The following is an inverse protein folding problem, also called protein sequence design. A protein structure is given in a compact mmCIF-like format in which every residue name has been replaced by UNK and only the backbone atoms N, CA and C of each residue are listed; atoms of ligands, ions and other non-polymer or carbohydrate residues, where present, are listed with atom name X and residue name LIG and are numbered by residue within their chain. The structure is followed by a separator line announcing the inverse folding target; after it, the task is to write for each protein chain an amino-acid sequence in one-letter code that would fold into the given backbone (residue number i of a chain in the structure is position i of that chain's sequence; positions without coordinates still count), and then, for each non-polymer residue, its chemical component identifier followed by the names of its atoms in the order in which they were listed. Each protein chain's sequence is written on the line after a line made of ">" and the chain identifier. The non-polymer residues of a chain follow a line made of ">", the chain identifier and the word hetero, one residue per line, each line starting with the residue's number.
data_IF_986874600133
#
_entry.id   IF_986874600133
#
_cell.length_a   1.000
_cell.length_b   1.000
_cell.length_c   1.000
_cell.angle_alpha   90.00
_cell.angle_beta   90.00
_cell.angle_gamma   90.00
#
_symmetry.space_group_name_H-M   'P 1'
#
loop_
_entity.id
_entity.type
_entity.pdbx_description
1 polymer ?
#
# COMPACT_ATOMS: atom_id res chain seq x y z
N UNK A 1 33.45 -2.18 34.92
CA UNK A 1 33.18 -3.42 34.47
C UNK A 1 31.90 -3.87 33.43
N UNK A 2 31.97 -3.45 31.95
CA UNK A 2 30.55 -3.62 31.51
C UNK A 2 31.09 -4.63 29.79
N UNK A 3 32.47 -4.43 30.19
CA UNK A 3 32.83 -5.08 28.95
C UNK A 3 32.67 -6.79 28.47
N UNK A 4 31.46 -7.53 29.05
CA UNK A 4 31.29 -8.76 28.53
C UNK A 4 29.67 -8.85 28.32
N UNK A 5 29.25 -8.09 27.31
CA UNK A 5 27.95 -8.31 27.01
C UNK A 5 28.04 -8.66 25.61
N UNK A 6 27.84 -10.19 25.23
CA UNK A 6 27.77 -10.80 23.66
C UNK A 6 26.56 -9.35 23.09
N UNK A 7 27.83 -9.21 21.48
CA UNK A 7 27.07 -8.45 20.53
C UNK A 7 25.07 -9.20 20.61
N UNK A 8 24.67 -9.77 20.53
CA UNK A 8 23.58 -10.49 20.08
C UNK A 8 22.66 -9.73 21.63
N UNK A 9 23.42 -9.71 23.09
CA UNK A 9 22.51 -8.76 23.66
C UNK A 9 22.73 -7.57 23.82
N UNK A 10 23.26 -7.01 23.11
CA UNK A 10 23.45 -5.35 23.27
C UNK A 10 22.96 -5.30 22.18
N UNK A 11 22.50 -6.30 20.75
CA UNK A 11 21.20 -5.84 20.24
C UNK A 11 20.07 -5.82 20.39
N UNK A 12 19.80 -6.84 21.13
CA UNK A 12 18.47 -6.72 22.19
C UNK A 12 18.14 -5.82 23.17
N UNK A 13 19.25 -5.48 23.69
CA UNK A 13 19.38 -4.08 24.75
C UNK A 13 19.12 -2.65 23.44
N UNK A 14 19.71 -2.64 22.19
CA UNK A 14 19.31 -1.65 21.40
C UNK A 14 17.59 -1.58 20.95
N UNK A 15 17.31 -3.12 20.93
CA UNK A 15 15.86 -3.47 20.22
C UNK A 15 14.72 -3.08 21.41
N UNK A 16 15.18 -2.67 22.58
CA UNK A 16 14.05 -2.85 23.03
C UNK A 16 14.40 -1.04 23.99
N UNK A 17 14.95 -0.12 23.28
CA UNK A 17 15.42 0.97 24.19
C UNK A 17 14.15 1.33 23.32
N UNK A 18 12.90 1.94 24.20
CA UNK A 18 11.40 1.91 23.98
C UNK A 18 10.71 3.11 23.09
N UNK A 19 10.09 1.94 21.58
CA UNK A 19 10.15 3.01 21.03
C UNK A 19 8.92 4.73 21.09
N UNK A 20 8.32 4.71 21.96
CA UNK A 20 7.63 6.06 22.13
C UNK A 20 8.53 7.30 22.78
N UNK A 21 9.68 6.85 23.30
CA UNK A 21 10.59 7.59 23.67
C UNK A 21 12.41 7.92 23.09
N UNK A 22 12.15 8.45 21.28
CA UNK A 22 13.42 9.08 20.35
C UNK A 22 14.32 7.79 20.42
N UNK A 23 13.85 6.70 19.73
CA UNK A 23 14.90 5.75 20.01
C UNK A 23 16.44 6.27 19.55
N UNK A 24 15.75 6.83 18.16
CA UNK A 24 17.52 7.40 17.74
C UNK A 24 18.15 8.12 18.54
N UNK A 25 18.04 9.06 19.46
CA UNK A 25 18.56 9.96 20.56
C UNK A 25 19.57 8.92 21.48
N UNK A 26 18.54 7.81 22.07
CA UNK A 26 19.15 7.45 22.70
C UNK A 26 20.27 6.39 21.63
N UNK A 27 19.74 5.90 21.07
CA UNK A 27 20.81 5.08 20.20
C UNK A 27 22.28 5.96 19.35
N UNK A 28 21.89 7.31 19.30
CA UNK A 28 23.38 7.83 19.05
C UNK A 28 23.90 8.22 20.33
N UNK A 29 23.53 8.57 21.37
CA UNK A 29 24.50 8.31 23.03
C UNK A 29 25.40 6.89 22.93
N UNK A 30 24.39 5.92 22.84
CA UNK A 30 25.35 4.77 22.69
C UNK A 30 26.20 4.67 21.59
N UNK A 31 26.63 5.36 20.67
CA UNK A 31 27.85 4.83 19.31
C UNK A 31 29.12 5.52 20.55
N UNK A 32 28.87 6.71 21.71
CA UNK A 32 30.04 6.97 22.44
C UNK A 32 30.68 6.52 23.27
N UNK A 33 30.02 5.58 23.83
CA UNK A 33 30.39 4.51 24.99
C UNK A 33 31.68 3.69 24.71
N UNK A 34 32.13 2.92 23.94
CA UNK A 34 33.47 1.70 23.30
C UNK A 34 32.84 1.87 21.94
N UNK A 35 34.26 0.58 21.32
CA UNK A 35 33.78 0.14 20.03
C UNK A 35 32.61 -0.54 19.81
N UNK A 36 32.26 -1.84 20.77
CA UNK A 36 31.50 -2.51 20.31
C UNK A 36 30.13 -1.92 20.33
N UNK A 37 29.93 -1.13 21.42
CA UNK A 37 28.69 0.04 21.74
C UNK A 37 28.71 0.31 19.73
N UNK A 38 29.69 1.17 19.48
CA UNK A 38 29.46 1.76 18.54
C UNK A 38 29.34 1.22 17.32
N UNK A 39 30.20 -0.49 17.01
CA UNK A 39 30.01 -1.14 15.68
C UNK A 39 28.55 -1.77 16.07
N UNK A 40 27.87 -1.90 16.99
CA UNK A 40 26.41 -2.19 17.26
C UNK A 40 25.39 -1.33 16.95
N UNK A 41 25.89 -0.15 17.64
CA UNK A 41 24.78 0.92 17.12
C UNK A 41 24.78 1.66 15.71
N UNK A 42 25.70 1.05 14.74
CA UNK A 42 26.02 1.71 13.79
C UNK A 42 25.28 0.46 12.62
N UNK A 43 25.22 -0.86 13.47
CA UNK A 43 24.51 -1.41 12.64
C UNK A 43 23.08 -1.39 12.61
N UNK A 44 22.38 -0.64 13.61
CA UNK A 44 21.28 -0.74 14.05
C UNK A 44 20.76 0.46 13.18
N UNK A 45 21.40 1.95 13.26
CA UNK A 45 21.03 3.02 12.51
C UNK A 45 21.24 2.57 10.87
N UNK A 46 21.89 1.83 10.32
CA UNK A 46 22.20 1.69 9.21
C UNK A 46 21.53 0.63 8.40
N UNK A 47 21.01 -0.38 8.85
CA UNK A 47 20.27 -1.82 8.65
C UNK A 47 19.50 -0.92 7.69
N UNK A 48 18.21 -0.80 8.70
CA UNK A 48 16.81 -0.41 7.53
C UNK A 48 16.79 1.31 7.65
N UNK A 49 17.25 1.87 6.93
CA UNK A 49 17.24 3.04 6.33
C UNK A 49 16.08 4.01 6.33
N UNK A 50 15.48 4.56 7.15
CA UNK A 50 13.80 5.31 6.74
C UNK A 50 14.13 6.74 6.49
N UNK A 51 13.90 7.26 5.83
CA UNK A 51 13.98 9.06 5.59
C UNK A 51 12.18 9.84 4.78
N UNK A 52 12.73 11.10 5.22
CA UNK A 52 11.57 11.61 5.01
C UNK A 52 11.77 12.44 4.00
N UNK A 53 11.03 13.37 2.68
CA UNK A 53 11.10 14.42 2.57
C UNK A 53 11.96 15.58 3.70
N UNK A 54 12.92 16.17 3.08
CA UNK A 54 13.37 17.25 4.35
C UNK A 54 14.86 17.30 4.58
N UNK A 55 15.30 18.27 4.91
CA UNK A 55 16.72 18.83 6.02
C UNK A 55 17.35 16.88 5.83
N UNK A 56 16.94 16.66 6.98
CA UNK A 56 17.64 15.17 7.53
C UNK A 56 17.54 14.22 6.14
N UNK A 57 17.46 14.08 5.03
CA UNK A 57 18.16 13.26 4.05
C UNK A 57 18.58 14.23 3.30
N UNK A 58 18.75 15.57 2.84
CA UNK A 58 19.74 16.07 2.54
C UNK A 58 21.52 16.25 3.53
N UNK A 59 21.07 16.29 4.68
CA UNK A 59 22.68 15.91 5.81
C UNK A 59 22.98 14.29 5.55
N UNK A 60 21.84 13.74 5.48
CA UNK A 60 22.28 11.79 4.98
C UNK A 60 23.23 12.03 3.51
N UNK A 61 22.56 12.77 2.76
CA UNK A 61 23.28 12.53 1.63
C UNK A 61 24.61 13.44 1.40
N UNK A 62 24.89 14.45 2.42
CA UNK A 62 25.81 14.90 2.56
C UNK A 62 26.66 14.30 3.49
N UNK A 63 26.54 13.66 4.45
CA UNK A 63 27.60 13.21 5.47
C UNK A 63 27.54 11.53 6.13
N UNK A 64 26.81 11.13 5.12
CA UNK A 64 26.78 9.48 4.92
C UNK A 64 28.12 8.95 5.08
N UNK A 65 28.22 7.65 6.42
CA UNK A 65 29.04 7.02 6.33
C UNK A 65 29.25 5.78 4.59
N UNK A 66 30.14 6.11 4.38
CA UNK A 66 29.58 5.24 2.86
C UNK A 66 30.07 3.89 2.89
N UNK A 67 30.75 3.51 3.73
CA UNK A 67 31.42 1.66 4.00
C UNK A 67 29.67 1.22 4.94
N UNK A 68 29.21 1.66 5.92
CA UNK A 68 27.65 1.37 6.58
C UNK A 68 26.72 1.24 5.44
N UNK A 69 26.65 2.07 4.40
CA UNK A 69 25.63 2.21 3.80
C UNK A 69 26.16 0.97 3.20
N UNK A 70 26.98 1.05 2.06
CA UNK A 70 27.74 0.02 1.44
C UNK A 70 27.35 -1.47 2.33
N UNK A 71 27.91 -1.29 3.73
CA UNK A 71 27.72 -3.10 3.79
C UNK A 71 27.08 -3.32 5.06
N UNK A 72 25.86 -2.22 5.58
CA UNK A 72 25.09 -2.41 6.34
C UNK A 72 23.80 -2.75 5.76
N UNK A 73 23.20 -1.34 5.12
CA UNK A 73 21.84 -1.49 4.48
C UNK A 73 21.49 -2.37 3.82
N UNK A 74 20.20 -3.15 4.67
CA UNK A 74 19.54 -4.45 4.14
C UNK A 74 17.73 -3.38 3.78
N UNK A 75 17.39 -2.48 3.83
CA UNK A 75 16.19 -2.01 3.58
C UNK A 75 16.24 -0.62 3.64
N UNK A 76 15.65 -0.14 2.50
CA UNK A 76 15.35 1.41 2.44
C UNK A 76 13.85 2.05 2.43
N UNK A 77 13.32 3.25 2.68
CA UNK A 77 12.05 3.20 3.00
C UNK A 77 11.98 4.79 3.02
N UNK A 78 11.53 5.03 1.77
CA UNK A 78 11.33 6.72 1.25
C UNK A 78 9.72 6.84 1.71
N UNK A 79 9.86 7.81 2.53
CA UNK A 79 8.29 8.84 2.54
C UNK A 79 8.07 10.05 1.55
N UNK A 80 7.25 9.64 1.11
CA UNK A 80 6.40 10.97 0.40
C UNK A 80 5.85 11.70 1.84
N UNK A 81 6.38 13.27 2.10
CA UNK A 81 5.85 14.00 3.06
C UNK A 81 5.26 15.36 2.50
N UNK A 82 4.89 16.25 3.31
CA UNK A 82 4.75 17.38 3.54
C UNK A 82 5.62 17.85 4.81
N UNK A 83 6.77 18.64 5.29
CA UNK A 83 7.56 18.99 6.17
C UNK A 83 5.79 19.78 6.98
N UNK A 84 5.94 19.71 8.04
CA UNK A 84 4.84 20.86 8.75
C UNK A 84 5.53 22.27 8.91
N UNK A 85 6.73 22.18 8.56
CA UNK A 85 6.96 23.43 8.58
C UNK A 85 7.26 24.83 7.41
N UNK A 86 6.82 23.95 6.27
CA UNK A 86 6.71 24.58 5.13
C UNK A 86 5.32 25.21 4.40
N UNK A 87 4.97 26.36 4.89
CA UNK A 87 3.49 26.75 4.63
C UNK A 87 3.98 27.32 3.25
N UNK A 88 3.26 27.02 2.11
CA UNK A 88 3.56 27.05 0.46
C UNK A 88 3.84 25.46 -0.10
N UNK A 89 3.13 25.28 -1.05
CA UNK A 89 3.21 23.69 -1.57
C UNK A 89 4.70 23.63 -2.21
N UNK A 90 4.73 22.11 -2.35
CA UNK A 90 6.14 21.72 -3.08
C UNK A 90 6.94 22.77 -3.42
N UNK A 91 8.32 23.20 -2.76
CA UNK A 91 9.13 24.30 -3.35
C UNK A 91 9.82 22.92 -4.59
N UNK A 92 10.69 23.70 -5.59
CA UNK A 92 11.06 22.44 -6.64
C UNK A 92 12.51 22.25 -5.93
N UNK A 93 13.18 22.61 -5.26
CA UNK A 93 14.40 22.22 -4.16
C UNK A 93 14.73 21.00 -3.58
N UNK A 94 12.86 20.64 -3.40
CA UNK A 94 12.87 19.18 -2.48
C UNK A 94 13.30 17.98 -3.32
N UNK A 95 13.09 18.00 -4.73
CA UNK A 95 13.12 16.99 -5.60
C UNK A 95 14.69 16.41 -5.87
N UNK A 96 15.68 17.16 -5.46
CA UNK A 96 16.68 17.53 -6.13
C UNK A 96 17.50 16.56 -4.96
N UNK A 97 17.53 16.24 -3.91
CA UNK A 97 17.55 15.03 -2.85
C UNK A 97 17.47 13.92 -3.21
N UNK A 98 16.34 13.54 -3.54
CA UNK A 98 16.34 12.41 -4.53
C UNK A 98 16.84 12.09 -5.12
N UNK A 99 17.02 12.81 -6.26
CA UNK A 99 17.82 12.62 -7.71
C UNK A 99 19.71 12.30 -7.16
N UNK A 100 19.60 13.48 -6.42
CA UNK A 100 21.19 12.86 -5.64
C UNK A 100 21.44 11.47 -5.20
N UNK A 101 20.23 11.27 -4.22
CA UNK A 101 20.21 9.98 -3.56
C UNK A 101 20.16 8.89 -5.01
N UNK A 102 19.35 8.83 -5.81
CA UNK A 102 19.60 7.72 -6.69
C UNK A 102 20.79 7.47 -7.55
N UNK A 103 21.45 8.67 -8.36
CA UNK A 103 22.37 9.15 -8.72
C UNK A 103 24.31 8.69 -7.36
N UNK A 104 23.73 9.24 -6.27
CA UNK A 104 25.13 9.11 -5.84
C UNK A 104 25.08 7.79 -4.36
N UNK A 105 24.05 7.76 -3.95
CA UNK A 105 23.92 6.57 -2.95
C UNK A 105 23.08 5.77 -3.04
N UNK A 106 21.91 5.34 -3.58
CA UNK A 106 21.19 3.80 -3.83
C UNK A 106 22.30 2.93 -4.43
N UNK A 107 22.85 3.20 -5.76
CA UNK A 107 23.65 2.87 -6.34
C UNK A 107 24.39 1.84 -5.37
N UNK A 108 25.31 2.13 -4.54
CA UNK A 108 26.59 1.99 -3.54
C UNK A 108 26.10 1.03 -2.50
N UNK A 109 24.49 0.87 -2.36
CA UNK A 109 24.21 -0.20 -0.96
C UNK A 109 24.18 -1.46 -1.76
N UNK A 110 24.97 -2.46 -1.55
CA UNK A 110 25.68 -3.35 -1.96
C UNK A 110 24.18 -5.06 -1.77
N UNK A 111 24.03 -4.32 -0.65
CA UNK A 111 23.88 -5.41 0.60
C UNK A 111 21.81 -5.20 0.88
N UNK A 112 21.63 -3.97 -0.21
CA UNK A 112 20.27 -3.85 -0.09
C UNK A 112 19.12 -5.31 -0.60
N UNK A 113 18.16 -5.08 0.16
CA UNK A 113 17.03 -5.92 -0.33
C UNK A 113 15.90 -5.78 -0.17
N UNK A 114 15.33 -4.58 0.11
CA UNK A 114 14.22 -4.54 -0.29
C UNK A 114 14.08 -3.03 -0.36
N UNK A 115 13.51 -2.26 -1.17
CA UNK A 115 13.23 -0.69 -1.26
C UNK A 115 11.97 -0.50 -1.29
N UNK A 116 11.46 0.58 -0.60
CA UNK A 116 9.83 1.13 -0.60
C UNK A 116 10.20 2.62 -1.28
N UNK A 117 9.56 2.93 -1.64
CA UNK A 117 8.73 4.41 -1.94
C UNK A 117 7.24 4.72 -1.59
N UNK A 118 7.30 5.21 -0.25
CA UNK A 118 5.67 5.08 -0.15
C UNK A 118 5.27 6.62 0.38
N UNK A 119 3.70 6.96 0.23
CA UNK A 119 3.03 8.08 0.89
C UNK A 119 3.09 7.89 2.55
N UNK A 120 3.67 8.25 3.52
CA UNK A 120 3.30 8.96 4.39
C UNK A 120 1.89 8.92 5.01
N UNK A 121 1.68 7.86 6.02
CA UNK A 121 -0.02 7.86 6.31
C UNK A 121 -0.13 8.91 6.89
N UNK A 122 0.40 9.67 7.41
CA UNK A 122 -0.06 11.24 8.16
C UNK A 122 -0.67 12.04 6.95
N UNK A 123 0.16 12.36 5.71
CA UNK A 123 -0.14 13.45 4.78
C UNK A 123 -0.49 12.79 3.50
N UNK A 124 -1.78 13.27 3.42
CA UNK A 124 -2.19 12.26 2.25
C UNK A 124 -2.01 13.60 1.18
N UNK A 125 -1.30 14.43 1.22
CA UNK A 125 -1.50 15.74 0.04
C UNK A 125 -0.12 15.79 -0.34
N UNK A 126 0.91 15.06 0.03
CA UNK A 126 2.04 14.94 -1.00
C UNK A 126 2.33 14.05 -2.21
N UNK A 127 3.46 14.71 -3.20
CA UNK A 127 3.31 14.40 -4.79
C UNK A 127 4.87 14.38 -5.06
N UNK A 128 5.00 13.16 -5.83
CA UNK A 128 6.66 13.29 -6.60
C UNK A 128 6.26 13.10 -7.95
N UNK A 129 7.22 13.67 -8.85
CA UNK A 129 7.59 13.91 -10.06
C UNK A 129 7.56 12.49 -10.46
N UNK A 130 7.16 12.00 -11.71
CA UNK A 130 7.25 10.60 -12.63
C UNK A 130 8.58 10.61 -12.67
N UNK A 131 9.54 11.51 -13.22
CA UNK A 131 10.58 11.69 -13.20
C UNK A 131 11.89 11.20 -12.19
N UNK A 132 11.81 11.49 -11.29
CA UNK A 132 12.56 11.09 -9.67
C UNK A 132 11.73 9.59 -9.56
N UNK A 133 10.04 9.26 -9.47
CA UNK A 133 10.34 8.01 -9.68
C UNK A 133 11.32 7.11 -10.48
N UNK A 134 11.19 7.13 -11.41
CA UNK A 134 11.88 6.43 -12.54
C UNK A 134 13.64 6.38 -12.41
N UNK A 135 14.10 7.95 -12.15
CA UNK A 135 15.64 7.74 -11.62
C UNK A 135 15.86 6.98 -10.55
N UNK A 136 15.19 6.53 -9.12
CA UNK A 136 15.42 6.06 -8.01
C UNK A 136 14.97 4.82 -8.54
N UNK A 137 13.91 3.76 -9.43
CA UNK A 137 13.65 2.82 -10.07
C UNK A 137 14.82 1.95 -10.46
N UNK A 138 15.51 2.83 -11.89
CA UNK A 138 16.55 2.89 -12.41
C UNK A 138 17.88 3.11 -11.34
N UNK A 139 18.42 3.21 -10.08
CA UNK A 139 18.93 3.26 -8.96
C UNK A 139 18.93 1.87 -8.26
N UNK A 140 18.11 1.24 -7.98
CA UNK A 140 17.93 0.21 -7.49
C UNK A 140 19.16 -1.16 -7.43
N UNK A 141 19.89 -1.38 -6.87
CA UNK A 141 20.64 -2.73 -7.17
C UNK A 141 20.32 -3.66 -7.49
N UNK A 142 21.20 -4.62 -8.34
CA UNK A 142 20.46 -6.20 -8.16
C UNK A 142 20.38 -7.13 -7.74
N UNK A 143 21.24 -7.04 -6.60
CA UNK A 143 20.33 -7.76 -4.88
C UNK A 143 19.20 -7.31 -4.74
N UNK A 144 18.68 -6.45 -4.63
CA UNK A 144 17.74 -6.01 -4.41
C UNK A 144 16.69 -7.07 -4.94
N UNK A 145 15.85 -7.44 -3.98
CA UNK A 145 14.76 -8.52 -4.20
C UNK A 145 13.13 -8.24 -4.04
N UNK A 146 12.93 -7.23 -3.22
CA UNK A 146 11.65 -6.38 -2.41
C UNK A 146 11.23 -5.17 -3.02
N UNK A 147 10.28 -5.20 -3.83
CA UNK A 147 9.96 -3.46 -4.72
C UNK A 147 8.85 -3.30 -3.65
N UNK A 148 8.36 -1.92 -3.10
CA UNK A 148 7.28 -1.28 -2.77
C UNK A 148 7.30 -0.10 -3.83
N UNK A 149 6.38 0.34 -4.22
CA UNK A 149 5.33 1.49 -4.56
C UNK A 149 4.44 1.63 -4.04
N UNK A 150 4.00 2.17 -3.05
CA UNK A 150 2.83 2.57 -2.75
C UNK A 150 2.73 4.57 -2.68
N UNK A 151 2.35 4.39 -3.93
CA UNK A 151 2.45 5.62 -4.44
C UNK A 151 0.59 6.41 -4.53
N UNK A 152 -0.27 5.04 -5.04
CA UNK A 152 -1.27 5.79 -5.18
C UNK A 152 -1.96 6.66 -6.29
N UNK A 153 -1.86 7.86 -5.88
CA UNK A 153 -2.12 8.65 -6.83
C UNK A 153 -0.71 10.25 -6.83
N UNK A 154 0.54 10.23 -6.06
CA UNK A 154 0.96 11.00 -5.82
C UNK A 154 2.06 10.90 -6.96
N UNK A 155 1.96 10.64 -7.98
CA UNK A 155 2.81 10.23 -8.91
C UNK A 155 2.17 10.79 -10.42
N UNK A 156 0.97 12.02 -10.15
CA UNK A 156 0.26 12.10 -11.36
C UNK A 156 0.74 13.69 -11.20
N UNK A 157 1.53 14.58 -10.89
CA UNK A 157 2.33 15.82 -10.83
C UNK A 157 3.44 15.79 -12.06
N UNK A 158 2.84 15.93 -13.26
CA UNK A 158 3.73 16.29 -14.10
C UNK A 158 3.76 17.72 -14.53
N UNK A 159 5.04 18.41 -13.78
CA UNK A 159 5.15 19.57 -14.08
C UNK A 159 5.71 19.84 -15.61
N UNK A 160 4.72 20.66 -16.57
CA UNK A 160 5.73 20.84 -17.74
C UNK A 160 7.00 21.34 -17.61
N UNK A 161 8.67 20.15 -17.61
CA UNK A 161 9.49 19.97 -17.59
C UNK A 161 9.81 19.39 -19.40
N UNK A 162 9.39 20.79 -20.32
CA UNK A 162 9.83 20.52 -21.38
C UNK A 162 10.79 19.00 -21.90
N UNK A 163 9.89 18.05 -22.25
CA UNK A 163 10.36 16.56 -22.30
C UNK A 163 9.25 15.36 -22.12
N UNK A 164 9.50 14.90 -23.17
CA UNK A 164 9.28 13.02 -22.86
C UNK A 164 8.88 12.44 -21.30
N UNK A 165 7.48 12.11 -20.68
CA UNK A 165 7.84 11.68 -19.34
C UNK A 165 7.80 10.35 -19.55
N UNK A 166 8.31 9.72 -18.40
CA UNK A 166 9.07 8.39 -18.75
C UNK A 166 7.60 7.56 -17.89
N UNK A 167 7.53 6.67 -18.99
CA UNK A 167 6.84 5.69 -18.74
C UNK A 167 7.24 4.86 -17.75
N UNK A 168 6.60 4.78 -16.34
CA UNK A 168 7.01 4.00 -15.43
C UNK A 168 6.73 2.82 -15.22
N UNK A 169 5.83 2.32 -15.95
CA UNK A 169 5.97 0.79 -16.48
C UNK A 169 6.78 0.21 -17.51
N UNK A 170 7.44 0.58 -17.83
CA UNK A 170 8.52 0.38 -18.69
C UNK A 170 9.85 0.13 -17.78
N UNK A 171 9.86 0.96 -16.65
CA UNK A 171 10.92 1.03 -15.96
C UNK A 171 10.71 -0.33 -14.84
N UNK A 172 9.87 -0.61 -14.42
CA UNK A 172 9.09 -1.18 -13.78
C UNK A 172 8.79 -3.32 -14.37
N UNK A 173 8.88 -3.41 -15.99
CA UNK A 173 9.18 -4.03 -16.64
C UNK A 173 10.38 -4.70 -16.17
N UNK A 174 11.37 -3.61 -16.50
CA UNK A 174 13.04 -4.28 -16.22
C UNK A 174 13.22 -5.00 -14.99
N UNK A 175 12.53 -4.44 -13.89
CA UNK A 175 12.93 -5.03 -12.75
C UNK A 175 12.18 -6.49 -12.19
N UNK A 176 10.96 -6.55 -12.37
CA UNK A 176 10.26 -7.64 -12.07
C UNK A 176 10.74 -8.96 -11.88
N UNK A 177 11.28 -9.27 -13.14
CA UNK A 177 11.95 -10.40 -12.95
C UNK A 177 13.16 -10.81 -12.41
N UNK A 178 13.26 -10.31 -11.49
CA UNK A 178 14.40 -10.48 -10.49
C UNK A 178 13.55 -10.15 -9.13
N UNK A 179 12.44 -9.52 -8.70
CA UNK A 179 11.81 -9.14 -7.64
C UNK A 179 11.01 -10.72 -7.66
N UNK A 180 11.28 -11.10 -5.69
CA UNK A 180 10.59 -11.79 -5.25
C UNK A 180 9.07 -11.07 -4.83
N UNK A 181 9.49 -10.17 -4.09
CA UNK A 181 8.12 -9.54 -3.48
C UNK A 181 7.91 -8.21 -4.40
N UNK A 182 6.43 -7.75 -4.67
CA UNK A 182 6.42 -6.77 -5.43
C UNK A 182 5.38 -6.15 -4.94
N UNK A 183 4.90 -4.58 -4.69
CA UNK A 183 3.35 -4.41 -4.74
C UNK A 183 3.71 -2.66 -5.07
N UNK A 184 3.05 -2.67 -6.38
CA UNK A 184 2.80 -1.92 -7.34
C UNK A 184 1.17 -1.03 -7.31
N UNK A 185 1.33 0.04 -6.48
CA UNK A 185 0.52 0.95 -6.52
C UNK A 185 1.11 2.75 -6.96
N UNK A 186 0.15 2.85 -8.58
CA UNK A 186 0.77 3.79 -8.84
C UNK A 186 -0.92 5.05 -9.59
N UNK A 187 -0.23 5.92 -9.46
CA UNK A 187 -1.51 6.57 -9.74
C UNK A 187 -2.17 5.98 -11.54
N UNK A 188 -0.66 5.80 -12.49
CA UNK A 188 -1.05 5.26 -13.79
C UNK A 188 -0.78 4.04 -13.68
N UNK A 189 -1.74 3.29 -14.35
CA UNK A 189 -0.75 1.89 -14.60
C UNK A 189 -1.34 0.74 -16.12
N UNK A 190 -0.78 0.17 -16.58
CA UNK A 190 -1.12 -0.42 -18.03
C UNK A 190 -0.36 -1.69 -18.05
N UNK A 191 -0.68 -2.75 -19.07
CA UNK A 191 -0.15 -3.99 -18.85
C UNK A 191 1.35 -4.28 -19.39
N UNK A 192 1.89 -3.34 -20.01
CA UNK A 192 3.07 -2.86 -20.31
C UNK A 192 4.13 -2.98 -19.22
N UNK A 193 3.71 -3.24 -18.02
CA UNK A 193 4.20 -3.59 -16.68
C UNK A 193 4.98 -5.20 -16.58
N UNK A 194 4.37 -5.97 -17.54
CA UNK A 194 4.29 -7.50 -17.79
C UNK A 194 4.23 -8.10 -19.05
N UNK A 195 4.48 -7.15 -19.80
CA UNK A 195 4.89 -7.58 -21.23
C UNK A 195 5.04 -6.38 -22.31
N UNK A 196 5.51 -6.80 -23.59
CA UNK A 196 5.58 -5.75 -25.14
C UNK A 196 4.42 -6.52 -25.91
N UNK A 197 3.59 -4.99 -26.23
CA UNK A 197 3.18 -5.11 -27.50
C UNK A 197 4.22 -5.21 -28.91
N UNK A 198 3.98 -5.84 -29.67
CA UNK A 198 4.38 -5.80 -31.21
C UNK A 198 3.68 -4.77 -32.21
N UNK A 199 3.91 -4.58 -33.58
CA UNK A 199 3.52 -4.20 -34.68
C UNK A 199 2.29 -4.77 -34.63
N UNK A 200 1.75 -5.93 -34.38
CA UNK A 200 0.94 -7.23 -35.12
C UNK A 200 0.13 -7.24 -34.02
N UNK A 201 -0.15 -6.14 -32.54
CA UNK A 201 -0.83 -6.22 -31.70
C UNK A 201 -1.01 -7.49 -31.09
N UNK A 202 -0.04 -8.46 -30.66
CA UNK A 202 0.57 -9.22 -30.26
C UNK A 202 1.29 -8.87 -28.81
N UNK A 203 0.81 -9.63 -27.55
CA UNK A 203 1.31 -8.97 -26.31
C UNK A 203 2.48 -10.24 -26.21
N UNK A 204 3.72 -9.89 -25.72
CA UNK A 204 4.47 -10.80 -25.67
C UNK A 204 4.77 -10.39 -23.94
N UNK A 205 4.55 -11.45 -23.33
CA UNK A 205 4.58 -11.60 -21.64
C UNK A 205 6.16 -11.61 -21.06
N UNK A 206 6.34 -11.35 -19.86
CA UNK A 206 7.85 -10.91 -19.23
C UNK A 206 7.48 -12.25 -18.92
N UNK A 207 8.97 -13.32 -18.35
CA UNK A 207 9.03 -14.06 -17.73
C UNK A 207 9.03 -13.59 -16.01
N UNK A 208 8.73 -14.10 -14.88
CA UNK A 208 8.95 -13.41 -13.52
C UNK A 208 9.45 -14.82 -12.62
N UNK A 209 10.44 -15.44 -12.82
CA UNK A 209 11.33 -16.47 -12.27
C UNK A 209 12.06 -16.62 -10.85
N UNK A 210 11.93 -15.60 -10.28
CA UNK A 210 12.27 -15.49 -9.35
C UNK A 210 10.75 -14.94 -8.13
N UNK A 211 9.61 -14.83 -8.25
CA UNK A 211 8.32 -14.02 -7.80
C UNK A 211 8.13 -14.76 -6.62
N UNK A 212 7.20 -14.62 -5.76
CA UNK A 212 6.54 -15.37 -4.54
C UNK A 212 5.64 -14.67 -4.39
N UNK A 213 5.64 -13.55 -4.18
CA UNK A 213 4.32 -12.19 -3.81
C UNK A 213 4.32 -11.61 -5.30
N UNK A 214 3.31 -11.03 -6.11
CA UNK A 214 2.86 -10.11 -6.37
C UNK A 214 1.15 -9.24 -6.39
N UNK A 215 1.81 -7.68 -5.70
CA UNK A 215 0.24 -7.02 -5.43
C UNK A 215 0.21 -5.74 -6.18
N UNK A 216 -0.81 -5.86 -7.37
CA UNK A 216 -0.90 -4.55 -8.19
C UNK A 216 -2.68 -4.59 -7.62
N UNK A 217 -2.55 -3.00 -6.83
CA UNK A 217 -3.57 -2.32 -6.55
C UNK A 217 -4.25 -1.42 -7.90
N UNK A 218 -5.36 -1.76 -8.90
CA UNK A 218 -5.86 -1.38 -9.94
C UNK A 218 -6.83 0.05 -9.12
N UNK A 219 -7.42 0.14 -7.87
CA UNK A 219 -8.48 0.85 -7.16
C UNK A 219 -7.05 1.64 -5.88
N UNK A 220 -7.69 3.04 -5.16
CA UNK A 220 -6.80 3.72 -4.78
C UNK A 220 -7.97 4.48 -4.02
N UNK A 221 -7.55 5.40 -3.09
CA UNK A 221 -8.53 6.64 -2.44
C UNK A 221 -8.93 7.85 -3.30
N UNK A 222 -8.20 7.67 -4.63
CA UNK A 222 -8.54 8.41 -5.84
C UNK A 222 -8.53 7.75 -7.24
N UNK A 223 -9.19 8.31 -8.32
CA UNK A 223 -9.20 7.49 -9.37
C UNK A 223 -7.98 7.27 -10.44
N UNK A 224 -7.73 5.81 -10.89
CA UNK A 224 -6.34 5.85 -11.09
C UNK A 224 -6.61 5.75 -12.61
N UNK A 225 -5.81 6.16 -13.43
CA UNK A 225 -5.62 6.26 -15.16
C UNK A 225 -4.75 5.26 -15.60
N UNK A 226 -5.41 4.59 -16.67
CA UNK A 226 -4.44 3.61 -18.01
C UNK A 226 -3.37 5.15 -18.31
N UNK A 227 -2.60 4.45 -19.07
CA UNK A 227 -1.05 5.16 -19.58
C UNK A 227 -1.82 5.47 -20.82
N UNK A 228 -1.41 7.02 -20.92
CA UNK A 228 -2.11 7.45 -22.80
C UNK A 228 -1.42 6.98 -23.93
N UNK A 229 -0.41 6.16 -23.59
CA UNK A 229 0.80 6.38 -25.19
C UNK A 229 0.52 5.03 -25.58
N UNK A 230 -0.33 3.86 -24.86
CA UNK A 230 -0.45 2.92 -25.79
C UNK A 230 -1.60 2.50 -26.15
N UNK A 231 -3.07 3.27 -25.83
CA UNK A 231 -4.06 3.20 -25.30
C UNK A 231 -4.85 2.65 -27.35
N UNK A 232 -4.37 0.86 -27.61
CA UNK A 232 -5.09 0.18 -28.36
C UNK A 232 -6.16 -1.13 -27.64
N UNK A 233 -5.88 -0.86 -26.27
CA UNK A 233 -7.02 -1.95 -25.47
C UNK A 233 -8.36 -1.62 -25.55
N UNK A 234 -9.15 -2.57 -26.19
CA UNK A 234 -10.53 -2.63 -25.93
C UNK A 234 -10.99 -1.95 -25.08
N UNK A 235 -12.57 -1.16 -24.86
CA UNK A 235 -13.74 -0.92 -23.40
C UNK A 235 -12.97 -1.25 -22.47
N UNK A 236 -12.19 -1.98 -21.64
CA UNK A 236 -11.65 -3.02 -20.14
C UNK A 236 -11.32 -1.48 -19.21
N UNK A 237 -11.33 -2.21 -18.13
CA UNK A 237 -11.26 -1.19 -17.06
C UNK A 237 -9.58 -1.80 -17.18
N UNK A 238 -8.64 -0.64 -16.33
CA UNK A 238 -7.38 -1.18 -15.62
C UNK A 238 -7.63 -2.65 -14.81
N UNK A 239 -7.79 -3.03 -14.39
CA UNK A 239 -8.26 -4.20 -13.46
C UNK A 239 -8.41 -5.22 -14.50
N UNK A 240 -9.68 -5.21 -15.32
CA UNK A 240 -9.47 -6.57 -16.42
C UNK A 240 -8.07 -6.52 -17.28
N UNK A 241 -7.65 -5.61 -17.75
CA UNK A 241 -6.23 -5.19 -18.13
C UNK A 241 -5.20 -5.94 -17.83
N UNK A 242 -5.28 -5.39 -16.60
CA UNK A 242 -3.40 -6.09 -15.67
C UNK A 242 -3.72 -7.53 -15.40
N UNK A 243 -5.16 -7.99 -15.02
CA UNK A 243 -5.34 -10.06 -14.97
C UNK A 243 -5.46 -10.03 -16.33
N UNK A 244 -5.54 -10.10 -17.34
CA UNK A 244 -4.85 -10.70 -18.39
C UNK A 244 -3.67 -10.67 -19.13
N UNK A 245 -3.24 -9.27 -18.70
CA UNK A 245 -1.74 -9.33 -18.94
C UNK A 245 -0.75 -10.39 -17.84
N UNK A 246 -1.39 -10.54 -16.75
CA UNK A 246 -0.68 -11.80 -15.69
C UNK A 246 -0.80 -13.20 -16.15
N UNK A 247 -2.58 -13.50 -16.39
CA UNK A 247 -3.06 -14.32 -17.22
C UNK A 247 -2.06 -14.78 -17.57
N UNK A 248 -1.25 -14.63 -19.19
CA UNK A 248 -0.40 -14.67 -20.03
C UNK A 248 0.93 -15.02 -18.86
N UNK A 249 1.61 -13.88 -18.33
CA UNK A 249 2.59 -14.16 -17.79
C UNK A 249 2.75 -15.78 -17.02
N UNK A 250 1.25 -15.95 -16.08
CA UNK A 250 1.37 -17.28 -15.49
C UNK A 250 1.93 -18.63 -15.90
N UNK A 251 1.41 -18.59 -17.90
CA UNK A 251 1.30 -19.40 -18.55
C UNK A 251 2.57 -19.92 -19.17
N UNK A 252 4.02 -18.95 -18.72
CA UNK A 252 4.67 -19.20 -19.38
C UNK A 252 6.10 -20.24 -18.80
N UNK A 253 6.73 -21.29 -18.71
CA UNK A 253 7.40 -21.96 -18.38
C UNK A 253 8.26 -21.09 -17.56
N UNK A 254 8.50 -20.68 -17.16
CA UNK A 254 9.87 -19.87 -16.60
C UNK A 254 9.22 -18.70 -16.09
N UNK A 255 8.18 -18.12 -15.31
CA UNK A 255 7.60 -17.81 -14.63
C UNK A 255 6.96 -19.07 -13.44
N UNK A 256 7.47 -17.95 -12.19
CA UNK A 256 7.46 -18.94 -10.79
C UNK A 256 5.95 -19.12 -10.17
N UNK A 257 5.79 -20.10 -9.78
CA UNK A 257 4.38 -20.71 -9.00
C UNK A 257 3.91 -19.65 -7.48
N UNK A 258 3.42 -18.33 -8.10
CA UNK A 258 4.03 -17.08 -7.07
C UNK A 258 1.96 -16.96 -6.77
N UNK A 259 2.34 -16.01 -5.30
CA UNK A 259 1.40 -15.81 -5.35
C UNK A 259 0.58 -14.07 -5.89
N UNK A 260 -0.01 -14.09 -6.81
CA UNK A 260 -0.28 -13.18 -7.54
C UNK A 260 -1.70 -12.51 -7.24
N UNK A 261 -1.40 -10.97 -7.09
CA UNK A 261 -3.13 -10.51 -6.47
C UNK A 261 -3.13 -9.30 -7.38
N UNK A 262 -4.76 -8.98 -7.61
CA UNK A 262 -5.00 -7.76 -8.64
C UNK A 262 -6.55 -7.40 -7.70
N UNK A 263 -5.87 -5.93 -6.70
CA UNK A 263 -7.39 -5.71 -6.23
C UNK A 263 -8.21 -4.52 -7.26
N UNK A 264 -9.24 -4.42 -7.36
CA UNK A 264 -10.11 -3.53 -7.97
C UNK A 264 -11.15 -3.03 -7.11
N UNK A 265 -11.79 -2.53 -7.75
CA UNK A 265 -13.20 -1.90 -6.95
C UNK A 265 -14.31 -1.60 -7.78
N UNK A 266 -15.93 -2.34 -7.57
CA UNK A 266 -16.76 -1.75 -8.21
C UNK A 266 -18.02 -1.41 -7.30
N UNK A 267 -18.04 -0.33 -7.82
CA UNK A 267 -20.08 0.11 -7.09
C UNK A 267 -20.96 -0.04 -7.49
N UNK A 268 -22.49 -0.34 -6.71
CA UNK A 268 -23.19 -0.61 -7.33
C UNK A 268 -23.93 0.05 -8.49
N UNK A 269 -24.41 -0.60 -9.98
CA UNK A 269 -24.66 0.44 -10.82
C UNK A 269 -25.66 1.62 -10.87
N UNK A 270 -26.16 1.78 -9.55
CA UNK A 270 -26.98 2.60 -9.42
C UNK A 270 -26.83 3.82 -8.56
N UNK A 271 -26.61 4.52 -9.14
CA UNK A 271 -25.68 6.12 -8.49
C UNK A 271 -26.44 6.53 -7.14
N UNK A 272 -27.78 6.04 -6.63
CA UNK A 272 -28.49 5.81 -4.99
C UNK A 272 -27.56 4.96 -4.13
N UNK A 273 -27.13 4.08 -4.45
CA UNK A 273 -26.75 2.71 -3.82
C UNK A 273 -25.05 3.02 -3.43
N UNK A 274 -24.39 4.18 -4.24
CA UNK A 274 -23.07 4.59 -4.25
C UNK A 274 -21.99 4.78 -2.83
N UNK A 275 -23.25 5.14 -2.13
CA UNK A 275 -23.33 6.15 -0.41
C UNK A 275 -23.51 4.59 0.48
N UNK A 276 -24.01 3.51 -0.38
CA UNK A 276 -24.42 2.17 0.91
C UNK A 276 -23.09 1.32 0.81
N UNK A 277 -22.27 1.04 -0.26
CA UNK A 277 -21.47 0.45 -0.07
C UNK A 277 -20.44 0.07 -1.42
N UNK A 278 -19.26 -0.30 -1.37
CA UNK A 278 -18.34 -0.53 -2.68
C UNK A 278 -18.00 -2.34 -1.98
N UNK A 279 -17.79 -2.97 -3.22
CA UNK A 279 -17.20 -4.21 -3.22
C UNK A 279 -15.56 -4.27 -3.63
N UNK A 280 -15.20 -4.64 -3.04
CA UNK A 280 -13.14 -4.41 -3.25
C UNK A 280 -12.91 -6.07 -3.75
N UNK A 281 -12.79 -6.25 -4.97
CA UNK A 281 -12.36 -7.29 -5.74
C UNK A 281 -10.76 -7.63 -5.50
N UNK A 282 -10.36 -8.47 -4.75
CA UNK A 282 -9.11 -9.05 -4.69
C UNK A 282 -9.48 -10.34 -5.67
N UNK A 283 -8.87 -10.06 -6.72
CA UNK A 283 -8.23 -10.96 -8.33
C UNK A 283 -7.37 -11.58 -7.48
N UNK A 284 -7.34 -13.46 -7.58
CA UNK A 284 -5.91 -13.95 -7.71
C UNK A 284 -5.52 -14.97 -8.60
N UNK A 285 -4.51 -14.76 -9.07
CA UNK A 285 -3.99 -15.41 -10.48
C UNK A 285 -3.06 -16.53 -10.27
N UNK A 286 -3.11 -17.63 -10.76
CA UNK A 286 -2.67 -18.78 -10.83
C UNK A 286 -2.90 -19.35 -11.68
N UNK A 287 -1.81 -20.44 -12.26
CA UNK A 287 -1.20 -21.08 -13.69
C UNK A 287 -2.86 -22.08 -13.98
N UNK A 288 -3.17 -21.56 -14.97
CA UNK A 288 -4.99 -22.35 -15.33
C UNK A 288 -6.18 -22.15 -14.65
N UNK A 289 -5.92 -21.04 -13.54
CA UNK A 289 -7.10 -21.19 -12.61
C UNK A 289 -7.15 -19.48 -12.04
N UNK A 290 -7.98 -18.46 -12.64
CA UNK A 290 -8.11 -17.37 -11.64
C UNK A 290 -9.63 -17.51 -10.83
N UNK A 291 -9.16 -16.99 -9.68
CA UNK A 291 -10.62 -16.53 -8.54
C UNK A 291 -10.53 -14.84 -8.22
N UNK A 292 -11.64 -14.83 -8.05
CA UNK A 292 -11.95 -13.61 -6.86
C UNK A 292 -12.65 -13.72 -5.72
N UNK A 293 -12.15 -13.06 -4.75
CA UNK A 293 -12.77 -12.49 -3.26
C UNK A 293 -13.09 -11.40 -3.93
N UNK A 294 -14.93 -11.13 -3.19
CA UNK A 294 -15.70 -10.00 -3.28
C UNK A 294 -15.67 -9.64 -1.92
N UNK A 295 -15.47 -8.30 -2.08
CA UNK A 295 -15.65 -8.10 0.00
C UNK A 295 -16.37 -6.72 -0.30
N UNK A 296 -17.46 -6.66 0.50
CA UNK A 296 -18.46 -5.76 0.78
C UNK A 296 -17.50 -4.49 1.91
N UNK A 297 -17.86 -3.42 1.29
CA UNK A 297 -17.10 -2.26 2.14
C UNK A 297 -17.72 -1.01 2.67
N UNK A 298 -18.70 -0.74 3.51
CA UNK A 298 -19.14 0.94 4.07
C UNK A 298 -18.95 1.39 4.55
N UNK A 299 -18.84 2.84 3.88
CA UNK A 299 -18.67 3.81 4.51
C UNK A 299 -19.55 4.03 6.10
N UNK A 300 -18.83 4.86 6.87
CA UNK A 300 -19.68 4.98 7.98
C UNK A 300 -18.87 6.28 8.73
N UNK A 301 -19.87 7.15 9.00
CA UNK A 301 -19.64 8.07 9.53
C UNK A 301 -19.81 8.61 10.72
N UNK A 302 -19.38 9.15 11.73
CA UNK A 302 -19.09 8.85 13.47
C UNK A 302 -18.89 10.76 13.31
N UNK A 303 -20.30 11.19 13.74
CA UNK A 303 -20.44 13.05 14.14
C UNK A 303 -20.77 12.85 15.41
N UNK A 304 -19.70 13.94 16.10
CA UNK A 304 -19.86 14.21 17.20
C UNK A 304 -19.85 16.09 17.96
N UNK A 305 -20.21 16.61 19.24
CA UNK A 305 -19.58 18.14 19.29
C UNK A 305 -19.00 18.07 20.75
N UNK A 306 -17.45 18.68 20.89
CA UNK A 306 -17.44 19.21 21.80
C UNK A 306 -17.19 20.32 22.36
N UNK A 307 -17.10 20.78 23.20
CA UNK A 307 -16.82 22.19 23.20
C UNK A 307 -16.80 22.82 22.14
N UNK A 308 -18.68 22.80 21.53
CA UNK A 308 -19.21 23.97 20.41
C UNK A 308 -18.56 23.45 19.07
N UNK A 309 -17.45 22.71 19.04
CA UNK A 309 -16.44 22.19 17.37
C UNK A 309 -17.52 21.06 17.27
N UNK A 310 -17.85 21.13 15.90
CA UNK A 310 -18.39 20.00 15.23
C UNK A 310 -17.41 19.01 14.95
N UNK A 311 -16.89 17.98 15.04
CA UNK A 311 -16.21 16.64 14.21
C UNK A 311 -17.12 15.95 13.66
N UNK A 312 -16.14 14.84 12.39
CA UNK A 312 -16.49 14.02 11.83
C UNK A 312 -15.51 13.36 11.65
N UNK A 313 -15.88 12.09 12.10
CA UNK A 313 -14.94 10.83 11.69
C UNK A 313 -15.10 10.08 10.54
N UNK A 314 -14.33 9.71 9.58
CA UNK A 314 -14.92 8.79 8.50
C UNK A 314 -14.41 7.78 8.89
N UNK A 315 -14.78 6.60 8.55
CA UNK A 315 -14.62 5.06 8.86
C UNK A 315 -15.43 4.47 7.75
N UNK A 316 -14.38 3.48 7.42
CA UNK A 316 -15.29 2.22 6.76
C UNK A 316 -15.32 0.74 7.40
N UNK A 317 -16.40 0.13 7.57
CA UNK A 317 -16.17 -1.02 7.74
C UNK A 317 -16.37 -2.34 6.71
N UNK A 318 -15.37 -2.92 6.89
CA UNK A 318 -15.22 -4.25 5.61
C UNK A 318 -15.13 -5.48 6.20
N UNK A 319 -15.87 -6.38 5.77
CA UNK A 319 -15.91 -7.50 5.71
C UNK A 319 -15.08 -8.19 4.56
N UNK A 320 -14.01 -9.10 5.32
CA UNK A 320 -13.06 -10.41 4.75
C UNK A 320 -13.59 -11.76 5.10
N UNK A 321 -12.78 -12.86 4.25
CA UNK A 321 -13.12 -14.35 4.69
C UNK A 321 -13.27 -14.34 6.08
N UNK A 322 -14.37 -14.52 6.96
CA UNK A 322 -14.06 -14.93 8.23
C UNK A 322 -13.89 -13.77 9.75
N UNK A 323 -13.64 -12.68 8.49
CA UNK A 323 -13.14 -11.49 9.50
C UNK A 323 -14.01 -9.90 9.09
N UNK A 324 -13.85 -9.76 10.38
CA UNK A 324 -14.31 -8.03 10.08
C UNK A 324 -13.78 -7.04 11.06
N UNK A 325 -13.19 -6.06 10.23
CA UNK A 325 -12.78 -4.03 10.73
C UNK A 325 -13.82 -2.87 10.93
N UNK A 326 -13.25 -2.04 11.63
CA UNK A 326 -13.08 -0.78 11.14
C UNK A 326 -12.19 -0.27 11.29
N UNK A 327 -11.87 1.03 10.27
CA UNK A 327 -10.72 0.88 9.82
C UNK A 327 -10.89 2.65 9.56
N UNK A 328 -10.19 3.74 9.31
CA UNK A 328 -9.78 4.69 8.33
C UNK A 328 -9.79 4.32 7.13
N UNK A 329 -10.34 5.27 5.88
CA UNK A 329 -10.59 4.75 4.37
C UNK A 329 -8.98 4.46 3.75
N UNK A 330 -7.77 4.82 4.35
CA UNK A 330 -6.68 4.73 3.62
C UNK A 330 -6.40 3.21 4.09
N UNK A 331 -6.70 2.18 5.05
CA UNK A 331 -6.37 1.07 5.21
C UNK A 331 -7.33 0.01 4.29
N UNK A 332 -8.24 0.34 4.02
CA UNK A 332 -9.04 -0.60 3.83
C UNK A 332 -8.84 -2.02 2.45
N UNK A 333 -7.61 -0.63 1.76
CA UNK A 333 -7.39 -1.44 0.46
C UNK A 333 -6.27 -2.54 1.17
N UNK A 334 -5.33 -1.99 1.85
CA UNK A 334 -4.42 -2.89 2.98
C UNK A 334 -4.91 -3.87 2.92
N UNK A 335 -6.15 -4.24 3.50
CA UNK A 335 -6.50 -5.35 4.74
C UNK A 335 -7.19 -6.19 3.54
N UNK A 336 -8.08 -5.14 2.69
CA UNK A 336 -8.80 -6.54 1.17
C UNK A 336 -7.31 -7.22 0.48
N UNK A 337 -6.42 -6.50 0.22
CA UNK A 337 -5.14 -7.35 -0.27
C UNK A 337 -4.58 -8.24 0.67
N UNK A 338 -4.96 -8.19 1.88
CA UNK A 338 -4.03 -9.40 2.57
C UNK A 338 -2.77 -8.85 3.50
N UNK A 339 -2.56 -7.22 3.52
CA UNK A 339 -1.54 -6.77 3.86
C UNK A 339 0.08 -7.28 3.26
N UNK A 340 0.33 -7.51 2.02
CA UNK A 340 1.41 -7.91 1.44
C UNK A 340 2.48 -7.15 1.83
N UNK A 341 2.48 -5.79 2.50
CA UNK A 341 3.61 -5.13 3.13
C UNK A 341 2.85 -4.42 4.43
N UNK A 342 4.25 -4.19 5.54
CA UNK A 342 3.85 -3.95 6.75
C UNK A 342 4.88 -2.82 6.80
N UNK A 343 4.10 -1.72 8.43
CA UNK A 343 4.72 -1.00 8.50
C UNK A 343 5.61 -1.87 10.00
N UNK A 344 7.28 -1.71 10.11
CA UNK A 344 8.08 -2.31 11.09
C UNK A 344 7.66 -1.14 12.68
N UNK A 345 8.31 -0.86 13.78
CA UNK A 345 9.00 -0.57 14.30
C UNK A 345 9.46 0.61 14.50
N UNK A 346 10.20 0.36 13.32
CA UNK A 346 11.31 1.61 12.74
C UNK A 346 11.09 2.95 11.89
N UNK A 347 9.80 2.32 11.51
CA UNK A 347 8.84 2.83 10.09
C UNK A 347 9.57 2.38 8.94
N UNK A 348 10.08 1.27 8.89
CA UNK A 348 10.54 1.21 7.75
C UNK A 348 9.34 0.18 7.02
N UNK A 349 9.19 0.15 5.55
CA UNK A 349 8.15 -0.62 5.16
C UNK A 349 9.04 -1.76 4.36
N UNK A 350 8.36 -2.79 5.07
CA UNK A 350 8.61 -4.44 4.26
C UNK A 350 7.89 -5.32 3.78
N UNK A 351 8.13 -6.17 3.10
CA UNK A 351 7.41 -7.63 2.76
C UNK A 351 6.76 -8.03 4.03
N UNK A 352 5.05 -8.12 4.25
CA UNK A 352 4.88 -8.87 5.23
C UNK A 352 5.16 -10.64 5.84
N UNK A 353 6.00 -10.84 4.72
CA UNK A 353 6.64 -12.22 5.04
C UNK A 353 7.87 -11.72 5.75
N UNK A 354 8.86 -11.08 5.73
CA UNK A 354 9.74 -10.79 6.66
C UNK A 354 9.45 -11.00 8.20
N UNK A 355 10.76 -11.31 8.93
CA UNK A 355 10.68 -11.03 10.41
C UNK A 355 11.06 -10.51 10.55
N UNK A 356 9.99 -9.23 11.40
CA UNK A 356 10.21 -7.79 11.59
C UNK A 356 8.90 -7.65 12.62
N UNK A 357 9.71 -6.37 13.66
CA UNK A 357 8.49 -6.25 14.74
C UNK A 357 7.41 -5.40 14.48
N UNK A 358 6.62 -5.91 13.63
CA UNK A 358 5.36 -5.17 13.27
C UNK A 358 4.74 -3.63 14.06
N UNK A 359 4.44 -2.79 13.50
CA UNK A 359 3.36 -2.12 14.66
C UNK A 359 2.15 -2.80 14.68
N UNK A 360 1.66 -2.85 15.99
CA UNK A 360 0.18 -3.03 16.12
C UNK A 360 -0.78 -2.18 15.41
N UNK A 361 -2.12 -3.07 15.35
CA UNK A 361 -3.03 -2.27 14.04
C UNK A 361 -4.02 -1.25 15.26
N UNK A 362 -3.54 -1.19 16.28
CA UNK A 362 -4.23 -0.60 17.49
C UNK A 362 -3.32 0.68 17.05
N UNK A 363 -2.51 1.35 16.71
CA UNK A 363 -1.51 2.24 16.42
C UNK A 363 -2.11 2.72 15.06
N UNK A 364 -2.08 2.00 14.01
CA UNK A 364 -2.77 2.01 12.66
C UNK A 364 -4.28 2.75 12.88
N UNK A 365 -5.19 2.59 13.97
CA UNK A 365 -6.44 3.06 13.80
C UNK A 365 -7.13 1.70 12.91
N UNK A 366 -6.57 0.37 13.13
CA UNK A 366 -7.06 -0.56 12.87
C UNK A 366 -8.11 -1.22 13.81
N UNK A 367 -9.42 -1.43 13.69
CA UNK A 367 -9.69 -2.13 14.74
C UNK A 367 -10.79 -3.57 13.86
N UNK A 368 -11.22 -4.64 15.05
CA UNK A 368 -12.08 -5.65 14.91
C UNK A 368 -13.08 -5.09 14.36
N UNK A 369 -14.05 -5.45 14.46
CA UNK A 369 -15.27 -4.89 14.72
C UNK A 369 -16.12 -5.26 16.38
N UNK A 370 -15.62 -6.07 17.24
CA UNK A 370 -15.82 -6.86 18.30
C UNK A 370 -15.21 -5.67 19.14
N UNK A 371 -13.74 -5.43 18.83
CA UNK A 371 -13.09 -4.10 19.40
C UNK A 371 -13.97 -2.52 19.40
N UNK A 372 -14.76 -2.09 18.78
CA UNK A 372 -15.20 -1.52 17.81
C UNK A 372 -16.70 -1.05 19.09
N UNK A 373 -17.48 -2.34 18.87
CA UNK A 373 -18.57 -2.41 19.03
C UNK A 373 -18.23 -1.95 21.13
N UNK A 374 -17.23 -2.91 21.41
CA UNK A 374 -17.36 -2.57 22.94
C UNK A 374 -16.84 -1.66 23.34
N UNK A 375 -16.40 0.27 22.44
CA UNK A 375 -16.06 1.18 22.75
C UNK A 375 -17.14 1.80 22.62
N UNK A 376 -18.52 1.18 22.11
CA UNK A 376 -20.03 2.21 21.90
C UNK A 376 -19.62 3.30 21.51
N UNK A 377 -18.86 3.48 20.44
CA UNK A 377 -18.11 4.66 19.09
C UNK A 377 -19.23 4.77 18.26
N UNK A 378 -20.70 5.61 18.39
CA UNK A 378 -21.86 5.70 17.92
C UNK A 378 -22.44 4.50 17.80
N UNK A 379 -23.91 4.67 16.55
CA UNK A 379 -24.60 2.97 15.92
C UNK A 379 -24.48 2.52 15.22
N UNK A 380 -22.97 2.67 14.63
CA UNK A 380 -22.66 1.87 13.76
C UNK A 380 -23.16 1.91 12.46
N UNK A 381 -22.45 1.37 11.41
CA UNK A 381 -23.12 1.55 9.65
C UNK A 381 -24.45 0.51 9.82
N UNK A 382 -25.09 1.64 8.56
CA UNK A 382 -26.69 1.06 8.34
C UNK A 382 -26.75 -0.72 8.14
N UNK A 383 -25.84 -1.05 7.17
CA UNK A 383 -25.37 -2.93 6.97
C UNK A 383 -26.50 -3.45 8.20
N UNK A 384 -25.03 -3.09 9.58
CA UNK A 384 -25.67 -4.20 10.77
C UNK A 384 -27.08 -3.70 11.35
N UNK A 385 -27.49 -2.45 10.98
CA UNK A 385 -28.93 -2.25 12.12
C UNK A 385 -29.72 -2.98 10.90
N UNK A 386 -29.67 -2.79 9.65
CA UNK A 386 -30.38 -4.45 8.79
C UNK A 386 -30.44 -5.17 9.11
N UNK A 387 -29.37 -6.09 9.17
CA UNK A 387 -28.71 -6.82 10.05
C UNK A 387 -29.97 -7.35 10.78
N UNK A 388 -29.57 -6.91 11.79
CA UNK A 388 -30.33 -6.74 13.30
C UNK A 388 -31.70 -6.95 13.12
N UNK A 389 -32.53 -5.76 12.41
CA UNK A 389 -33.95 -6.28 11.92
C UNK A 389 -34.19 -6.83 11.32
N UNK A 390 -32.88 -7.25 10.61
CA UNK A 390 -34.19 -9.01 9.49
C UNK A 390 -33.59 -9.80 9.99
N UNK A 391 -32.53 -10.76 11.87
CA UNK A 391 -32.26 -11.39 11.95
C UNK A 391 -31.33 -11.93 11.19
N UNK A 392 -30.76 -11.52 10.47
CA UNK A 392 -29.60 -12.40 9.31
C UNK A 392 -28.91 -11.56 8.64
N UNK A 393 -27.76 -12.11 8.24
CA UNK A 393 -26.39 -11.59 7.24
C UNK A 393 -27.16 -11.12 5.97
N UNK A 394 -26.98 -9.85 5.45
CA UNK A 394 -27.56 -9.52 4.18
C UNK A 394 -26.54 -9.54 2.83
N UNK A 395 -25.25 -9.57 3.60
CA UNK A 395 -24.41 -9.23 2.59
C UNK A 395 -22.89 -9.79 3.11
N UNK A 396 -21.93 -10.51 2.49
CA UNK A 396 -20.99 -11.28 3.20
C UNK A 396 -19.89 -11.13 2.19
N UNK A 397 -18.63 -11.75 2.53
CA UNK A 397 -17.85 -11.81 1.63
C UNK A 397 -18.19 -13.31 0.71
N UNK A 398 -17.76 -13.46 -0.81
CA UNK A 398 -18.16 -14.20 -1.50
C UNK A 398 -16.32 -14.47 -2.56
N UNK A 399 -16.59 -16.09 -2.76
CA UNK A 399 -15.15 -16.04 -3.73
C UNK A 399 -16.11 -16.77 -5.49
N UNK A 400 -15.26 -16.42 -6.23
CA UNK A 400 -15.79 -16.37 -7.52
C UNK A 400 -14.97 -16.94 -8.62
N UNK A 401 -15.24 -17.80 -9.32
CA UNK A 401 -14.64 -18.41 -10.49
C UNK A 401 -14.18 -17.13 -11.16
N UNK A 402 -12.96 -16.70 -11.74
CA UNK A 402 -12.77 -15.68 -13.22
C UNK A 402 -12.41 -14.50 -12.60
N UNK A 403 -12.78 -13.50 -12.92
CA UNK A 403 -12.40 -12.12 -12.91
C UNK A 403 -13.59 -10.97 -13.15
N UNK A 404 -14.67 -11.77 -13.60
CA UNK A 404 -16.19 -10.32 -13.52
C UNK A 404 -16.02 -9.39 -12.49
N UNK A 405 -16.09 -7.96 -12.98
CA UNK A 405 -16.40 -6.75 -12.34
C UNK A 405 -18.29 -6.73 -11.79
N UNK A 406 -18.43 -7.82 -10.96
CA UNK A 406 -19.52 -7.88 -10.56
C UNK A 406 -19.77 -7.16 -9.29
N UNK A 407 -20.51 -6.42 -8.86
CA UNK A 407 -20.75 -5.82 -7.43
C UNK A 407 -21.59 -6.49 -6.69
N UNK A 408 -21.17 -7.18 -4.97
CA UNK A 408 -21.69 -7.84 -4.74
C UNK A 408 -23.56 -7.15 -4.31
N UNK A 409 -24.48 -7.78 -3.80
CA UNK A 409 -26.02 -7.37 -3.86
C UNK A 409 -26.54 -7.49 -2.42
N UNK A 410 -26.64 -6.62 -1.72
CA UNK A 410 -26.65 -7.31 -0.17
C UNK A 410 -28.49 -6.90 -0.61
N UNK A 411 -29.03 -8.17 0.16
CA UNK A 411 -30.28 -9.13 0.11
C UNK A 411 -31.01 -8.74 0.78
N UNK A 412 -32.25 -8.49 -0.07
CA UNK A 412 -33.62 -7.95 0.47
C UNK A 412 -34.51 -9.24 1.03
N UNK A 413 -35.05 -9.71 2.32
CA UNK A 413 -35.22 -10.94 3.05
C UNK A 413 -37.00 -10.61 2.58
N UNK A 414 -37.37 -11.81 2.14
CA UNK A 414 -39.11 -12.02 2.28
C UNK A 414 -39.96 -11.04 3.44
N UNK A 415 -40.83 -10.38 3.29
CA UNK A 415 -41.44 -9.48 4.16
C UNK A 415 -40.91 -8.25 4.66
N UNK A 416 -39.94 -7.81 3.87
CA UNK A 416 -39.26 -6.73 3.76
C UNK A 416 -38.77 -5.84 2.98
N UNK A 417 -38.75 -4.26 2.51
CA UNK A 417 -38.80 -3.89 1.30
C UNK A 417 -37.82 -2.44 2.14
N UNK A 418 -37.21 -2.37 1.05
CA UNK A 418 -35.94 -1.09 0.92
C UNK A 418 -36.74 0.16 -0.11
N UNK A 419 -37.61 1.45 0.91
CA UNK A 419 -38.64 2.31 -0.46
C UNK A 419 -36.95 2.80 -0.57
N UNK A 420 -37.21 3.45 -1.50
CA UNK A 420 -36.37 4.56 -2.70
C UNK A 420 -35.32 5.38 -1.93
N UNK A 421 -34.51 5.66 -2.57
CA UNK A 421 -33.37 6.45 -2.67
C UNK A 421 -33.51 7.86 -1.33
N UNK A 422 -34.33 7.86 -0.35
CA UNK A 422 -34.76 9.03 0.75
C UNK A 422 -33.98 8.21 1.98
N UNK A 423 -33.82 6.83 2.11
CA UNK A 423 -33.85 6.11 3.37
C UNK A 423 -32.64 5.40 3.26
N UNK A 424 -31.28 5.94 2.80
CA UNK A 424 -30.01 5.46 2.35
C UNK A 424 -29.67 4.04 2.59
N UNK A 425 -30.59 3.16 2.01
CA UNK A 425 -30.73 1.78 2.09
C UNK A 425 -30.99 1.28 3.40
N UNK A 426 -31.88 1.92 4.16
CA UNK A 426 -32.48 1.41 5.10
C UNK A 426 -33.54 0.17 5.36
N UNK A 427 -33.85 -0.76 5.97
CA UNK A 427 -34.43 -2.04 5.58
C UNK A 427 -36.14 -1.71 6.30
N UNK A 428 -37.40 -2.13 5.90
CA UNK A 428 -38.26 -1.81 6.41
C UNK A 428 -39.08 -3.35 6.24
N UNK A 429 -40.35 -3.41 7.59
CA UNK A 429 -41.32 -4.57 7.54
C UNK A 429 -42.13 -3.85 6.39
N UNK A 430 -42.37 -4.53 5.68
CA UNK A 430 -43.97 -4.65 5.12
C UNK A 430 -45.06 -4.80 6.04
N UNK A 431 -45.17 -3.72 5.94
CA UNK A 431 -47.11 -3.97 7.12
C UNK A 431 -47.73 -4.59 6.44
N UNK A 432 -48.03 -5.97 7.10
CA UNK A 432 -49.46 -6.87 7.18
C UNK A 432 -50.67 -5.80 7.34
N UNK A 433 -51.10 -5.68 5.64
CA UNK A 433 -52.21 -5.01 5.47
C UNK A 433 -53.83 -5.75 6.00
#
# INVERSE_FOLDING_TARGET
>A
MANTLPPELLTKVFENINPCDNQRSTVHSCLLVNKEWYDAGVRLLYKDLVFFIGPQLDLFIACHDRWAVSSLTRSLTLYINCPPETTGGFDRDTHDSFLQLAAAVIPRMNNLKSFSLARHYRDPFSFIQTRIVSALLRSIPPNCTSLELALGTSDNINYDLNGPSPHLCEDLRHLLPRMQHAHIDMSCLCDAIFGTWNSDNCFHPIALPNLQRLHVPCVGTQLKSACSERYQQDQWSIWKSIIRALQLVVELPDTADADITVLGSVAPLSSYKLHIYTTLLRCQIKRGRTTTWAFPATPYVVKGAAQGQYWKLRLVYIRLNGETYMTDKKWIYALAAGRPWRVSKTDARLPASCNADWVADEKLKIKTWEEWEKAKIGEGPMLLKNEKLAGMRLIDAEEREGYEEVCLVEKTPPGFVRPSRYHHGQLFRVKEG
#
